data_IF_617476052225
#
_entry.id   IF_617476052225
#
_cell.length_a   1.000
_cell.length_b   1.000
_cell.length_c   1.000
_cell.angle_alpha   90.00
_cell.angle_beta   90.00
_cell.angle_gamma   90.00
#
_symmetry.space_group_name_H-M   'P 1'
#
loop_
_entity.id
_entity.type
_entity.pdbx_description
1 polymer ?
#
# COMPACT_ATOMS: atom_id res chain seq x y z
N UNK A 1 3.62 7.53 -4.92
CA UNK A 1 2.48 7.33 -4.61
C UNK A 1 2.07 7.62 -2.85
N UNK A 2 1.09 7.90 -3.26
CA UNK A 2 0.79 8.24 -1.29
C UNK A 2 -0.38 7.12 -1.12
N UNK A 3 -0.62 6.96 0.09
CA UNK A 3 -1.46 5.81 0.72
C UNK A 3 -2.87 6.58 0.54
N UNK A 4 -3.17 7.72 0.48
CA UNK A 4 -4.02 8.50 0.83
C UNK A 4 -4.77 8.75 -0.84
N UNK A 5 -3.91 8.84 -1.71
CA UNK A 5 -4.23 8.51 -2.96
C UNK A 5 -4.71 7.85 -3.35
N UNK A 6 -4.02 6.32 -3.09
CA UNK A 6 -4.87 4.87 -3.18
C UNK A 6 -6.30 4.58 -2.58
N UNK A 7 -6.27 5.15 -1.50
CA UNK A 7 -7.92 5.09 -0.52
C UNK A 7 -8.19 6.02 -1.22
N UNK A 8 -8.50 7.00 -1.67
CA UNK A 8 -9.55 7.90 -2.60
C UNK A 8 -9.86 7.18 -3.77
N UNK A 9 -8.70 6.85 -4.66
CA UNK A 9 -8.59 6.21 -5.89
C UNK A 9 -9.38 4.70 -5.49
N UNK A 10 -9.39 4.56 -4.50
CA UNK A 10 -10.62 2.86 -4.41
C UNK A 10 -12.35 3.94 -4.18
N UNK A 11 -12.01 4.83 -3.34
CA UNK A 11 -13.12 5.25 -3.06
C UNK A 11 -14.13 5.73 -4.15
N UNK A 12 -13.45 6.50 -5.09
CA UNK A 12 -14.01 7.02 -6.48
C UNK A 12 -14.61 5.73 -7.17
N UNK A 13 -13.58 4.29 -6.86
CA UNK A 13 -14.11 3.45 -8.06
C UNK A 13 -15.58 2.83 -8.08
N UNK A 14 -16.29 3.25 -6.80
CA UNK A 14 -17.51 2.71 -6.51
C UNK A 14 -17.78 1.46 -6.20
N UNK A 15 -16.49 0.56 -5.80
CA UNK A 15 -16.40 -0.92 -5.46
C UNK A 15 -16.96 -0.93 -3.93
N UNK A 16 -17.58 -2.33 -3.48
CA UNK A 16 -18.28 -2.73 -2.45
C UNK A 16 -16.84 -2.40 -1.26
N UNK A 17 -15.86 -2.40 -1.19
CA UNK A 17 -14.37 -1.99 -0.55
C UNK A 17 -14.48 -0.59 -0.63
N UNK A 18 -14.45 0.14 -1.96
CA UNK A 18 -14.44 1.77 -1.72
C UNK A 18 -15.71 1.81 -0.94
N UNK A 19 -16.71 1.50 -0.98
CA UNK A 19 -17.68 2.64 -0.33
C UNK A 19 -17.65 2.11 1.68
N UNK A 20 -17.06 0.91 1.91
CA UNK A 20 -16.59 0.34 3.28
C UNK A 20 -15.58 1.39 3.46
N UNK A 21 -14.36 1.51 2.66
CA UNK A 21 -13.48 2.91 2.84
C UNK A 21 -14.68 3.78 3.25
N UNK A 22 -15.26 4.42 2.14
CA UNK A 22 -15.64 6.19 2.63
C UNK A 22 -16.32 5.85 3.74
N UNK A 23 -16.97 4.75 4.23
CA UNK A 23 -17.58 5.20 5.79
C UNK A 23 -16.66 5.23 6.73
N UNK A 24 -15.58 4.69 6.80
CA UNK A 24 -14.59 4.36 7.76
C UNK A 24 -13.77 6.23 8.07
N UNK A 25 -13.69 6.81 6.56
CA UNK A 25 -12.86 7.97 6.41
C UNK A 25 -13.81 9.04 7.02
N UNK A 26 -15.32 8.92 6.21
CA UNK A 26 -16.24 9.48 7.13
C UNK A 26 -16.02 9.88 8.66
N UNK A 27 -16.13 8.61 9.25
CA UNK A 27 -15.87 8.71 10.01
C UNK A 27 -14.54 9.17 11.17
N UNK A 28 -13.40 9.82 10.34
CA UNK A 28 -12.36 9.62 10.74
C UNK A 28 -11.46 8.98 11.41
N UNK A 29 -12.14 7.68 11.27
CA UNK A 29 -10.87 6.65 11.71
C UNK A 29 -10.02 5.90 10.79
N UNK A 30 -8.93 5.30 11.42
CA UNK A 30 -7.78 4.82 10.55
C UNK A 30 -8.60 3.47 9.79
N UNK A 31 -8.21 3.75 8.43
CA UNK A 31 -8.13 2.45 7.42
C UNK A 31 -7.49 1.49 8.46
N UNK A 32 -7.96 0.30 7.95
CA UNK A 32 -7.65 -1.33 8.67
C UNK A 32 -6.13 -1.39 7.74
N UNK A 33 -5.25 -1.91 8.46
CA UNK A 33 -3.81 -2.25 7.82
C UNK A 33 -3.69 -3.18 6.93
N UNK A 34 -4.52 -4.16 7.26
CA UNK A 34 -5.04 -4.92 5.83
C UNK A 34 -5.46 -4.79 4.49
N UNK A 35 -6.52 -3.63 4.35
CA UNK A 35 -6.86 -3.07 3.18
C UNK A 35 -6.05 -1.96 2.76
N UNK A 36 -4.90 -1.20 3.60
CA UNK A 36 -3.99 -0.66 3.52
C UNK A 36 -3.40 -1.25 2.24
N UNK A 37 -2.63 -2.59 3.01
CA UNK A 37 -1.54 -3.70 2.66
C UNK A 37 -2.12 -4.26 1.05
N UNK A 38 -3.38 -4.16 0.93
CA UNK A 38 -3.84 -5.17 -0.35
C UNK A 38 -3.96 -3.80 -1.63
N UNK A 39 -4.15 -2.36 -1.47
CA UNK A 39 -4.24 -1.10 -2.22
C UNK A 39 -2.45 -1.39 -2.39
N UNK A 40 -1.71 -1.18 -1.36
CA UNK A 40 -0.75 -1.03 -2.29
C UNK A 40 0.26 -2.26 -2.54
N UNK A 41 -0.50 -3.46 -2.33
CA UNK A 41 0.18 -4.06 -3.43
C UNK A 41 -0.83 -4.39 -4.91
N UNK A 42 -1.32 -3.99 -4.84
CA UNK A 42 -2.11 -3.79 -6.52
C UNK A 42 -1.25 -2.99 -6.65
N UNK A 43 -1.39 -1.93 -6.66
CA UNK A 43 -0.65 -0.16 -6.85
C UNK A 43 1.13 -0.95 -7.20
N UNK A 44 1.47 -1.66 -6.13
CA UNK A 44 2.74 -2.21 -6.90
C UNK A 44 2.98 -3.07 -7.98
N UNK A 45 1.63 -4.31 -8.12
CA UNK A 45 2.55 -4.91 -9.45
C UNK A 45 2.04 -4.47 -9.99
N UNK A 46 0.92 -3.67 -10.80
CA UNK A 46 0.73 -2.45 -12.00
C UNK A 46 2.17 -1.78 -11.89
N UNK A 47 2.99 -0.87 -11.07
CA UNK A 47 3.79 -0.17 -11.50
C UNK A 47 4.77 -1.13 -12.17
N UNK A 48 5.30 -2.37 -11.43
CA UNK A 48 5.86 -3.13 -11.99
C UNK A 48 5.74 -3.95 -12.99
N UNK A 49 4.54 -3.71 -13.60
CA UNK A 49 4.01 -4.40 -14.64
C UNK A 49 4.39 -3.23 -15.76
N UNK A 50 4.62 -1.79 -15.71
CA UNK A 50 5.04 -0.74 -16.40
C UNK A 50 6.64 0.01 -15.96
N UNK A 51 7.43 -1.19 -15.98
CA UNK A 51 8.74 -1.17 -15.58
C UNK A 51 9.46 0.09 -14.88
N UNK A 52 8.59 0.25 -13.62
CA UNK A 52 9.29 0.79 -12.35
C UNK A 52 10.53 -0.06 -11.76
N UNK A 53 11.29 0.89 -11.16
CA UNK A 53 12.29 0.26 -10.29
C UNK A 53 12.38 0.44 -9.11
N UNK A 54 11.51 0.87 -8.27
CA UNK A 54 11.37 0.83 -6.82
C UNK A 54 10.20 1.75 -6.42
N UNK A 55 9.99 1.47 -5.27
CA UNK A 55 8.62 2.44 -4.89
C UNK A 55 8.87 3.11 -2.97
N UNK A 56 8.21 4.91 -3.92
CA UNK A 56 8.02 5.98 -2.81
C UNK A 56 6.57 5.46 -2.36
N UNK A 57 5.67 5.24 -0.85
CA UNK A 57 4.75 5.47 -0.46
C UNK A 57 5.02 6.38 0.53
N UNK A 58 4.55 7.60 0.20
CA UNK A 58 4.11 8.53 0.95
C UNK A 58 3.26 8.27 1.95
N UNK A 59 3.44 8.55 3.06
CA UNK A 59 2.44 8.05 4.44
C UNK A 59 2.13 6.80 5.16
N UNK A 60 2.97 6.27 4.27
CA UNK A 60 3.35 4.58 4.56
C UNK A 60 4.44 3.96 4.89
N UNK A 61 4.87 3.36 6.03
CA UNK A 61 4.49 2.89 6.67
C UNK A 61 4.17 4.21 8.12
N UNK A 62 3.11 4.52 8.93
CA UNK A 62 2.79 4.83 9.99
C UNK A 62 3.12 4.58 11.40
N UNK A 63 3.06 2.99 11.23
CA UNK A 63 3.59 2.12 12.44
C UNK A 63 4.32 1.40 11.88
N UNK A 64 5.18 0.84 12.63
CA UNK A 64 6.60 -0.19 12.48
C UNK A 64 5.81 -1.55 12.38
N UNK A 65 5.00 -1.54 13.12
CA UNK A 65 3.77 -3.04 12.63
C UNK A 65 3.57 -2.98 11.43
N UNK A 66 3.23 -2.01 10.38
CA UNK A 66 2.97 -1.89 8.91
C UNK A 66 4.12 -2.40 8.24
N UNK A 67 5.20 -1.92 8.45
CA UNK A 67 6.11 -2.12 7.88
C UNK A 67 6.83 -3.78 8.27
N UNK A 68 6.85 -3.97 9.41
CA UNK A 68 7.06 -5.65 9.79
C UNK A 68 5.84 -6.74 8.65
N UNK A 69 4.66 -6.08 8.48
CA UNK A 69 3.78 -7.28 8.05
C UNK A 69 3.98 -6.67 6.86
N UNK A 70 4.18 -5.65 6.02
CA UNK A 70 4.63 -5.73 4.27
C UNK A 70 5.34 -6.66 4.35
N UNK A 71 6.75 -6.69 5.22
CA UNK A 71 8.39 -7.38 4.90
C UNK A 71 7.72 -8.86 4.97
N UNK A 72 6.24 -9.33 5.83
CA UNK A 72 6.51 -10.94 6.49
C UNK A 72 5.33 -11.52 4.83
N UNK A 73 4.68 -10.74 4.10
CA UNK A 73 4.50 -10.86 3.16
C UNK A 73 4.85 -11.46 2.29
N UNK A 74 4.09 -12.46 1.91
CA UNK A 74 4.86 -13.46 1.01
C UNK A 74 5.30 -13.16 -0.69
N UNK A 75 4.18 -12.28 -1.09
CA UNK A 75 4.70 -11.79 -2.24
C UNK A 75 5.81 -10.59 -2.31
N UNK A 76 5.84 -10.10 -1.31
CA UNK A 76 7.30 -9.43 -1.19
C UNK A 76 8.61 -10.37 -0.95
N UNK A 77 8.56 -11.54 -0.35
CA UNK A 77 9.33 -12.49 -0.08
C UNK A 77 9.83 -13.15 -1.67
N UNK A 78 8.64 -13.16 -2.01
CA UNK A 78 8.76 -13.87 -3.69
C UNK A 78 9.91 -13.31 -4.72
N UNK A 79 9.37 -11.70 -4.31
CA UNK A 79 9.93 -10.57 -4.62
C UNK A 79 11.34 -10.49 -4.08
N UNK A 80 12.39 -11.03 -3.43
CA UNK A 80 13.60 -11.09 -3.10
C UNK A 80 13.93 -9.80 -2.79
N UNK A 81 13.61 -8.62 -3.55
CA UNK A 81 14.21 -7.45 -3.56
C UNK A 81 13.63 -6.15 -3.49
N UNK A 82 12.11 -6.35 -2.39
CA UNK A 82 11.78 -5.12 -2.28
C UNK A 82 12.03 -5.57 -0.55
N UNK A 83 12.53 -4.56 -0.03
CA UNK A 83 13.18 -3.76 1.56
C UNK A 83 12.60 -2.71 1.89
N UNK A 84 11.66 -2.72 2.75
CA UNK A 84 11.24 -1.43 3.87
C UNK A 84 12.65 -0.91 4.33
N UNK A 85 12.96 0.24 3.95
CA UNK A 85 13.96 1.47 4.48
C UNK A 85 13.77 2.66 4.78
N UNK A 86 13.52 3.37 5.91
CA UNK A 86 12.74 4.51 6.56
C UNK A 86 11.93 4.78 5.70
N UNK A 87 11.30 6.02 4.61
CA UNK A 87 10.35 6.08 4.74
C UNK A 87 9.78 5.77 3.15
N UNK A 88 10.96 4.67 2.54
CA UNK A 88 10.49 4.36 1.38
C UNK A 88 10.54 2.68 1.11
N UNK A 89 10.25 1.81 -0.04
CA UNK A 89 10.20 0.90 -0.22
C UNK A 89 11.20 0.62 -1.96
N UNK A 90 12.26 0.12 -1.78
CA UNK A 90 13.45 0.40 -2.86
C UNK A 90 12.69 -1.39 -3.19
N UNK A 91 13.24 -1.33 -4.74
CA UNK A 91 13.55 -2.39 -5.77
C UNK A 91 15.40 -2.34 -5.78
N UNK A 92 15.99 -2.96 -5.39
CA UNK A 92 17.05 -3.21 -5.82
C UNK A 92 17.21 -3.89 -7.01
N UNK A 93 17.86 -3.18 -8.09
CA UNK A 93 18.50 -3.49 -9.53
C UNK A 93 19.27 -4.59 -9.40
#
# INVERSE_FOLDING_TARGET
MSSGDLLRAEVKSGSPRGNELNKIMEQGQLVPLEVVLDLVKEAMLEAVKKGTKGFLIDGYPREVKQGEQFESESWVKSHKRLKYKGDAFFSLN
#
